data_IF_027390874543
#
_entry.id   IF_027390874543
#
_cell.length_a   1.000
_cell.length_b   1.000
_cell.length_c   1.000
_cell.angle_alpha   90.00
_cell.angle_beta   90.00
_cell.angle_gamma   90.00
#
_symmetry.space_group_name_H-M   'P 1'
#
loop_
_entity.id
_entity.type
_entity.pdbx_description
1 polymer ?
#
# COMPACT_ATOMS: atom_id res chain seq x y z
N UNK A 1 57.58 40.57 -18.20
CA UNK A 1 58.81 39.87 -18.74
C UNK A 1 59.90 38.90 -18.18
N UNK A 2 59.90 37.95 -17.95
CA UNK A 2 60.92 37.16 -17.85
C UNK A 2 61.28 36.46 -16.62
N UNK A 3 60.92 34.98 -16.26
CA UNK A 3 61.61 34.06 -16.64
C UNK A 3 62.70 34.09 -14.65
N UNK A 4 62.85 32.21 -14.20
CA UNK A 4 63.73 32.23 -13.80
C UNK A 4 65.27 32.06 -13.58
N UNK A 5 65.65 32.17 -12.74
CA UNK A 5 66.47 30.80 -11.77
C UNK A 5 66.68 31.16 -10.45
N UNK A 6 66.59 30.51 -9.43
CA UNK A 6 67.41 29.09 -8.89
C UNK A 6 67.25 28.63 -7.49
N UNK A 7 67.30 27.31 -7.86
CA UNK A 7 67.29 26.55 -6.57
C UNK A 7 68.46 26.50 -5.74
N UNK A 8 68.45 26.35 -3.98
CA UNK A 8 69.33 25.90 -3.52
C UNK A 8 69.01 25.12 -2.30
N UNK A 9 69.32 23.63 -2.50
CA UNK A 9 68.72 22.57 -1.88
C UNK A 9 69.30 22.59 -0.08
N UNK A 10 68.28 22.99 0.65
CA UNK A 10 68.40 22.39 2.50
C UNK A 10 67.92 21.06 2.69
N UNK A 11 68.79 19.88 3.06
CA UNK A 11 68.55 18.67 3.27
C UNK A 11 67.29 18.45 4.11
N UNK A 12 66.35 17.13 3.56
CA UNK A 12 65.67 16.40 4.32
C UNK A 12 65.72 15.97 5.68
N UNK A 13 65.26 16.30 6.90
CA UNK A 13 64.86 16.09 8.30
C UNK A 13 63.35 15.30 8.14
N UNK A 14 64.13 14.11 7.96
CA UNK A 14 62.78 13.19 7.52
C UNK A 14 61.89 13.38 9.09
N UNK A 15 59.96 13.82 8.94
CA UNK A 15 59.61 14.11 9.83
C UNK A 15 58.63 12.99 9.03
N UNK A 16 58.90 11.95 10.10
CA UNK A 16 58.07 10.66 10.04
C UNK A 16 57.09 10.90 10.30
N UNK A 17 55.56 11.18 9.80
CA UNK A 17 54.44 11.47 9.59
C UNK A 17 54.32 9.79 10.25
N UNK A 18 54.07 9.85 12.06
CA UNK A 18 53.23 8.93 12.55
C UNK A 18 51.82 9.58 12.32
N UNK A 19 50.78 8.67 12.16
CA UNK A 19 49.84 8.66 11.86
C UNK A 19 49.38 8.99 13.00
N UNK A 20 48.53 10.21 13.46
CA UNK A 20 47.96 10.01 14.77
C UNK A 20 46.89 8.63 14.57
N UNK A 21 46.92 7.39 15.18
CA UNK A 21 46.37 6.60 15.47
C UNK A 21 45.04 7.79 16.05
N UNK A 22 44.22 7.39 15.01
CA UNK A 22 42.54 7.71 15.32
C UNK A 22 41.90 6.85 16.65
N UNK A 23 42.21 6.74 17.87
CA UNK A 23 41.41 5.98 18.69
C UNK A 23 40.05 6.23 18.50
N UNK A 24 38.96 5.46 18.01
CA UNK A 24 37.59 5.13 17.78
C UNK A 24 37.14 4.29 19.45
N UNK A 25 37.17 5.35 20.46
CA UNK A 25 36.73 4.50 21.64
C UNK A 25 35.74 4.00 21.94
N UNK A 26 35.26 4.24 20.50
CA UNK A 26 32.92 3.67 20.91
C UNK A 26 33.09 3.54 18.80
N UNK A 27 32.36 2.75 18.15
CA UNK A 27 32.27 2.20 17.36
C UNK A 27 30.81 2.05 17.28
N UNK A 28 29.73 3.41 16.99
CA UNK A 28 28.52 2.67 17.02
C UNK A 28 28.25 2.57 15.65
N UNK A 29 27.23 1.11 14.86
CA UNK A 29 27.25 0.76 13.60
C UNK A 29 25.79 1.04 14.11
N UNK A 30 25.16 1.94 13.03
CA UNK A 30 23.93 2.42 12.62
C UNK A 30 23.29 0.86 12.48
N UNK A 31 22.37 1.12 13.31
CA UNK A 31 21.23 -0.13 12.94
C UNK A 31 20.74 -0.35 11.21
N UNK A 32 20.58 0.82 10.61
CA UNK A 32 20.64 0.64 9.13
C UNK A 32 21.63 -0.50 8.32
N UNK A 33 23.24 -0.20 8.70
CA UNK A 33 23.86 -0.71 8.43
C UNK A 33 24.04 -2.39 8.58
N UNK A 34 23.93 -2.68 9.57
CA UNK A 34 24.37 -3.75 10.20
C UNK A 34 22.73 -4.40 9.29
N UNK A 35 21.25 -4.14 9.38
CA UNK A 35 20.34 -5.03 8.72
C UNK A 35 20.72 -4.83 7.32
N UNK A 36 21.28 -3.66 6.35
CA UNK A 36 21.88 -4.22 5.18
C UNK A 36 22.59 -4.93 4.69
N UNK A 37 24.16 -5.27 5.89
CA UNK A 37 25.18 -5.99 5.85
C UNK A 37 24.72 -7.80 5.95
N UNK A 38 23.68 -7.72 6.67
CA UNK A 38 23.00 -8.87 7.32
C UNK A 38 22.53 -9.33 5.75
N UNK A 39 21.09 -8.38 5.57
CA UNK A 39 20.28 -8.73 4.36
C UNK A 39 21.19 -9.16 3.02
N UNK A 40 22.50 -8.17 3.32
CA UNK A 40 23.36 -8.75 1.45
C UNK A 40 23.88 -10.44 1.69
N UNK A 41 24.16 -10.71 3.35
CA UNK A 41 24.61 -11.49 3.57
C UNK A 41 23.90 -13.03 3.21
N UNK A 42 22.85 -12.96 3.92
CA UNK A 42 21.78 -13.73 3.34
C UNK A 42 21.16 -13.78 1.91
N UNK A 43 21.48 -13.02 1.65
CA UNK A 43 20.71 -13.24 0.18
C UNK A 43 22.13 -13.63 -0.91
N UNK A 44 23.22 -13.88 -0.86
CA UNK A 44 24.33 -14.52 -1.67
C UNK A 44 24.48 -16.38 -0.75
N UNK A 45 24.19 -16.02 0.72
CA UNK A 45 24.40 -17.65 0.85
C UNK A 45 22.62 -18.36 0.53
N UNK A 46 21.92 -17.74 0.21
CA UNK A 46 20.75 -18.28 -0.39
C UNK A 46 20.98 -18.46 -2.20
N UNK A 47 21.71 -17.68 -2.63
CA UNK A 47 21.86 -17.77 -3.61
C UNK A 47 23.18 -19.18 -3.89
N UNK A 48 24.12 -19.01 -2.88
CA UNK A 48 25.25 -20.12 -3.13
C UNK A 48 24.63 -21.40 -2.96
N UNK A 49 23.59 -21.48 -2.19
CA UNK A 49 23.11 -23.15 -1.57
C UNK A 49 22.24 -23.10 -2.48
N UNK A 50 21.88 -22.66 -3.38
CA UNK A 50 20.26 -23.37 -4.23
C UNK A 50 18.90 -22.88 -3.45
N UNK A 51 18.98 -21.96 -2.74
CA UNK A 51 17.44 -21.85 -1.65
C UNK A 51 16.74 -23.25 -1.53
N UNK A 52 17.66 -23.87 -0.98
CA UNK A 52 17.12 -25.62 0.06
C UNK A 52 16.15 -24.79 1.21
N UNK A 53 15.08 -25.74 1.58
CA UNK A 53 14.01 -25.47 2.73
C UNK A 53 14.89 -25.21 3.86
N UNK A 54 15.82 -26.18 4.11
CA UNK A 54 16.27 -26.19 5.93
C UNK A 54 17.31 -25.03 5.28
N UNK A 55 17.86 -24.53 4.73
CA UNK A 55 18.53 -23.43 4.82
C UNK A 55 17.70 -22.12 5.22
N UNK A 56 16.71 -22.23 4.48
CA UNK A 56 15.44 -20.91 4.29
C UNK A 56 14.99 -20.75 5.91
N UNK A 57 14.87 -21.72 6.59
CA UNK A 57 14.38 -21.87 7.93
C UNK A 57 15.51 -21.65 9.27
N UNK A 58 16.63 -21.49 8.69
CA UNK A 58 18.04 -21.80 9.63
C UNK A 58 18.06 -19.92 9.41
N UNK A 59 17.58 -19.39 8.50
CA UNK A 59 17.44 -17.64 7.89
C UNK A 59 16.70 -17.33 8.55
N UNK A 60 15.23 -17.92 8.37
CA UNK A 60 14.31 -17.68 9.32
C UNK A 60 14.44 -17.12 10.78
N UNK A 61 14.78 -18.07 10.94
CA UNK A 61 15.02 -17.87 12.68
C UNK A 61 16.32 -16.89 13.12
N UNK A 62 17.33 -16.79 12.13
CA UNK A 62 18.63 -15.78 12.24
C UNK A 62 17.73 -14.56 12.05
N UNK A 63 17.26 -14.41 10.80
CA UNK A 63 15.97 -13.15 10.90
C UNK A 63 15.44 -12.57 12.46
N UNK A 64 14.49 -13.48 12.40
CA UNK A 64 13.72 -13.18 13.84
C UNK A 64 14.36 -13.00 15.14
N UNK A 65 15.70 -13.54 14.94
CA UNK A 65 16.86 -13.19 16.09
C UNK A 65 16.93 -11.94 16.53
N UNK A 66 17.41 -11.52 14.75
CA UNK A 66 18.53 -10.38 14.88
C UNK A 66 17.80 -9.01 14.30
N UNK A 67 17.08 -9.45 13.71
CA UNK A 67 16.35 -7.67 13.15
C UNK A 67 15.06 -7.66 13.88
N UNK A 68 14.58 -8.42 15.34
CA UNK A 68 13.23 -8.29 15.23
C UNK A 68 12.14 -8.49 13.88
N UNK A 69 10.84 -8.18 14.35
CA UNK A 69 9.40 -8.46 13.15
C UNK A 69 9.59 -7.44 12.07
N UNK A 70 10.54 -6.61 11.66
CA UNK A 70 10.78 -5.27 10.62
C UNK A 70 11.68 -4.89 9.95
N UNK A 71 12.08 -5.70 8.87
CA UNK A 71 12.96 -5.60 7.92
C UNK A 71 12.71 -4.19 7.17
N UNK A 72 12.87 -3.11 7.43
CA UNK A 72 12.78 -1.83 6.97
C UNK A 72 14.09 -1.71 5.61
N UNK A 73 13.36 -1.45 4.47
CA UNK A 73 13.91 -1.41 2.85
C UNK A 73 14.11 -1.85 1.38
N UNK A 74 13.84 -1.92 0.70
CA UNK A 74 13.98 -2.73 -0.68
C UNK A 74 13.47 -4.26 -0.22
N UNK A 75 12.48 -4.55 -0.42
CA UNK A 75 12.16 -6.22 -0.47
C UNK A 75 12.35 -7.21 -1.77
N UNK A 76 13.84 -6.88 -2.12
CA UNK A 76 14.27 -7.74 -2.92
C UNK A 76 14.77 -9.89 -2.11
N UNK A 77 15.02 -9.61 -1.20
CA UNK A 77 14.98 -10.62 -0.09
C UNK A 77 13.44 -11.42 -0.05
N UNK A 78 12.50 -10.99 0.84
CA UNK A 78 10.90 -11.48 0.84
C UNK A 78 10.80 -11.74 -0.56
N UNK A 79 10.70 -11.13 -1.37
CA UNK A 79 9.92 -11.12 -2.70
C UNK A 79 11.10 -12.64 -3.52
N UNK A 80 12.31 -12.84 -2.88
CA UNK A 80 12.73 -13.64 -3.63
C UNK A 80 12.46 -14.77 -2.64
N UNK A 81 12.89 -14.90 -1.58
CA UNK A 81 11.72 -16.06 -0.87
C UNK A 81 10.45 -16.80 -0.95
N UNK A 82 9.66 -15.61 -0.88
CA UNK A 82 8.35 -15.62 -1.01
C UNK A 82 8.15 -16.84 -2.94
N UNK A 83 8.44 -16.02 -3.49
CA UNK A 83 8.81 -16.80 -4.87
C UNK A 83 9.11 -18.21 -4.60
N UNK A 84 9.84 -18.36 -4.34
CA UNK A 84 10.73 -20.00 -3.66
C UNK A 84 9.92 -20.79 -2.95
N UNK A 85 8.93 -20.53 -1.91
CA UNK A 85 7.98 -20.96 -1.03
C UNK A 85 6.77 -21.29 -1.79
N UNK A 86 6.26 -20.19 -2.59
CA UNK A 86 5.13 -20.34 -3.79
C UNK A 86 5.64 -21.67 -5.02
N UNK A 87 6.90 -21.49 -5.59
CA UNK A 87 6.98 -22.90 -6.09
C UNK A 87 7.27 -24.29 -5.67
N UNK A 88 7.94 -23.97 -4.76
CA UNK A 88 8.01 -25.25 -3.75
C UNK A 88 7.44 -26.09 -2.16
N UNK A 89 6.91 -24.81 -1.76
CA UNK A 89 5.79 -25.07 -0.45
C UNK A 89 4.72 -25.35 -0.81
N UNK A 90 3.92 -26.28 0.28
CA UNK A 90 2.16 -26.67 0.23
C UNK A 90 2.42 -26.52 1.36
N UNK A 91 3.06 -26.33 2.66
CA UNK A 91 2.82 -26.46 4.18
C UNK A 91 2.46 -25.35 4.28
N UNK A 92 1.08 -24.97 4.69
CA UNK A 92 1.08 -23.54 5.34
C UNK A 92 1.73 -23.79 6.88
N UNK A 93 2.33 -24.19 7.27
CA UNK A 93 3.41 -24.07 9.07
C UNK A 93 4.00 -23.00 8.50
N UNK A 94 5.06 -23.52 7.22
CA UNK A 94 6.10 -22.65 6.48
C UNK A 94 5.96 -21.05 6.40
N UNK A 95 5.03 -20.99 5.44
CA UNK A 95 4.43 -19.87 4.80
C UNK A 95 4.26 -19.26 6.49
N UNK A 96 3.48 -20.27 7.29
CA UNK A 96 2.56 -18.81 8.79
C UNK A 96 4.62 -18.58 9.35
N UNK A 97 5.61 -19.64 9.69
CA UNK A 97 6.80 -19.01 10.47
C UNK A 97 7.07 -17.77 9.48
N UNK A 98 7.26 -17.50 8.49
CA UNK A 98 7.52 -16.22 7.46
C UNK A 98 6.88 -15.09 7.72
N UNK A 99 5.27 -15.12 7.71
CA UNK A 99 4.82 -13.79 7.46
C UNK A 99 4.57 -12.99 8.61
N UNK A 100 5.28 -13.39 9.32
CA UNK A 100 5.73 -12.19 10.94
C UNK A 100 7.25 -11.61 10.56
N UNK A 101 7.47 -11.61 9.50
CA UNK A 101 9.00 -10.82 9.15
C UNK A 101 8.80 -10.71 7.85
N UNK A 102 7.58 -10.35 7.19
CA UNK A 102 6.76 -10.03 6.12
C UNK A 102 6.09 -8.36 6.39
N UNK A 103 7.06 -7.32 5.70
CA UNK A 103 6.09 -6.07 5.99
C UNK A 103 5.29 -6.26 4.58
N UNK A 104 4.42 -6.50 4.75
CA UNK A 104 3.26 -6.33 3.64
C UNK A 104 3.16 -4.79 2.65
N UNK A 105 2.75 -3.68 3.45
CA UNK A 105 2.89 -2.87 2.64
C UNK A 105 4.05 -2.27 1.76
N UNK A 106 5.18 -2.35 2.33
CA UNK A 106 6.67 -2.49 1.70
C UNK A 106 6.43 -3.40 0.54
N UNK A 107 6.43 -4.71 0.66
CA UNK A 107 6.22 -5.83 0.08
C UNK A 107 5.21 -5.48 -1.16
N UNK A 108 4.58 -5.20 -1.04
CA UNK A 108 3.45 -4.35 -2.22
C UNK A 108 3.83 -3.10 -2.90
N UNK A 109 4.61 -2.59 -2.43
CA UNK A 109 5.30 -1.26 -3.33
C UNK A 109 6.44 -1.94 -4.51
N UNK A 110 6.69 -2.89 -4.27
CA UNK A 110 7.94 -3.65 -4.77
C UNK A 110 7.34 -4.55 -6.25
N UNK A 111 5.99 -4.31 -6.02
CA UNK A 111 5.07 -4.94 -7.08
C UNK A 111 5.02 -6.02 -7.53
N UNK A 112 5.10 -7.33 -6.16
CA UNK A 112 5.14 -8.20 -6.16
C UNK A 112 3.89 -9.39 -7.30
N UNK A 113 4.59 -10.53 -7.80
CA UNK A 113 3.11 -11.39 -8.96
C UNK A 113 1.92 -11.78 -7.89
N UNK A 114 1.30 -11.26 -8.54
CA UNK A 114 -0.57 -11.19 -7.89
C UNK A 114 -0.48 -13.13 -7.98
N UNK A 115 0.37 -13.76 -8.21
CA UNK A 115 -0.08 -15.19 -7.59
C UNK A 115 0.13 -15.47 -6.83
N UNK A 116 1.64 -14.66 -6.25
CA UNK A 116 2.41 -14.93 -4.88
C UNK A 116 1.60 -14.30 -3.73
N UNK A 117 0.71 -13.30 -4.13
CA UNK A 117 -0.11 -12.44 -2.84
C UNK A 117 -1.10 -13.42 -2.51
N UNK A 118 -1.78 -13.60 -3.60
CA UNK A 118 -2.67 -14.61 -3.40
C UNK A 118 -2.26 -15.85 -3.01
N UNK A 119 -1.48 -16.75 -3.13
CA UNK A 119 -0.61 -17.23 -1.87
C UNK A 119 -0.86 -17.32 -1.07
N UNK A 120 0.19 -16.25 -0.90
CA UNK A 120 0.30 -15.23 1.32
C UNK A 120 -1.06 -15.14 1.29
N UNK A 121 -1.95 -14.60 0.92
CA UNK A 121 -3.42 -14.37 1.74
C UNK A 121 -4.14 -16.02 1.85
N UNK A 122 -4.13 -16.89 1.10
CA UNK A 122 -4.45 -18.26 1.35
C UNK A 122 -4.01 -18.95 2.42
N UNK A 123 -2.92 -18.63 2.60
CA UNK A 123 -2.07 -19.41 3.65
C UNK A 123 -2.42 -18.63 4.74
N UNK A 124 -2.23 -17.19 5.00
CA UNK A 124 -2.76 -16.47 6.30
C UNK A 124 -3.86 -16.83 6.50
N UNK A 125 -5.00 -16.78 5.44
CA UNK A 125 -6.40 -17.49 6.00
C UNK A 125 -6.51 -18.89 6.56
N UNK A 126 -5.75 -19.40 6.12
CA UNK A 126 -5.77 -21.38 6.82
C UNK A 126 -5.16 -21.53 7.76
N UNK A 127 -4.37 -20.84 8.10
CA UNK A 127 -3.41 -20.53 9.30
C UNK A 127 -4.06 -19.65 10.75
N UNK A 128 -6.05 -19.12 10.02
CA UNK A 128 -5.83 -18.11 10.88
C UNK A 128 -5.17 -16.73 11.13
N UNK A 129 -3.70 -16.76 10.20
CA UNK A 129 -2.89 -15.49 10.70
C UNK A 129 -3.34 -14.25 10.37
N UNK A 130 -3.43 -13.55 11.67
CA UNK A 130 -4.14 -11.76 10.96
C UNK A 130 -2.58 -11.65 10.27
N UNK A 131 -2.72 -10.75 9.08
CA UNK A 131 -1.89 -10.90 8.32
C UNK A 131 -1.62 -9.22 9.19
N UNK A 132 -1.80 -8.76 10.09
CA UNK A 132 -2.47 -7.18 10.72
C UNK A 132 -3.02 -6.67 9.40
N UNK A 133 -3.43 -7.29 8.70
CA UNK A 133 -4.45 -6.29 7.94
C UNK A 133 -5.51 -5.77 8.49
N UNK A 134 -6.11 -6.46 9.79
CA UNK A 134 -7.10 -6.33 10.66
C UNK A 134 -6.60 -4.64 11.68
N UNK A 135 -5.45 -4.97 12.05
CA UNK A 135 -4.91 -3.31 12.61
C UNK A 135 -4.25 -2.21 11.87
N UNK A 136 -4.46 -2.65 10.50
CA UNK A 136 -3.71 -1.56 9.42
C UNK A 136 -4.88 -2.00 8.14
N UNK A 137 -6.12 -1.88 8.19
CA UNK A 137 -7.09 -2.35 7.29
C UNK A 137 -7.38 -1.30 5.66
N UNK A 138 -6.77 -0.07 6.63
CA UNK A 138 -7.21 1.51 5.70
C UNK A 138 -5.86 1.71 4.38
N UNK A 139 -4.80 1.59 5.38
CA UNK A 139 -3.50 1.50 5.25
C UNK A 139 -3.21 0.90 3.71
N UNK A 140 -3.48 -0.18 3.70
CA UNK A 140 -2.77 -1.00 2.63
C UNK A 140 -4.08 -0.71 1.49
N UNK A 141 -4.79 -1.01 1.64
CA UNK A 141 -6.06 -0.80 0.77
C UNK A 141 -5.97 0.25 -0.07
N UNK A 142 -5.81 1.42 0.28
CA UNK A 142 -5.52 2.81 -0.09
C UNK A 142 -4.57 2.80 -0.54
N UNK A 143 -3.36 2.55 0.07
CA UNK A 143 -1.68 2.83 -0.87
C UNK A 143 -1.81 2.21 -1.94
N UNK A 144 -2.22 0.84 -2.25
CA UNK A 144 -2.19 0.14 -3.36
C UNK A 144 -3.75 0.76 -4.44
N UNK A 145 -4.33 1.85 -3.82
CA UNK A 145 -5.32 1.88 -4.39
C UNK A 145 -4.55 3.73 -4.91
N UNK A 146 -4.19 4.48 -4.14
CA UNK A 146 -3.14 5.81 -4.61
C UNK A 146 -2.39 5.09 -5.82
N UNK A 147 -1.44 4.37 -5.25
CA UNK A 147 -0.10 4.19 -5.94
C UNK A 147 -1.00 3.16 -7.76
N UNK A 148 -1.99 3.32 -7.68
CA UNK A 148 -2.84 2.44 -8.92
C UNK A 148 -2.30 0.92 -9.12
N UNK A 149 -2.13 0.36 -8.03
CA UNK A 149 -2.01 -1.22 -8.23
C UNK A 149 -3.60 -1.59 -8.03
N UNK A 150 -4.61 -1.52 -9.03
CA UNK A 150 -5.74 -1.64 -8.65
C UNK A 150 -6.35 -3.29 -8.60
N UNK A 151 -4.84 -3.87 -9.30
CA UNK A 151 -5.20 -5.70 -9.54
C UNK A 151 -4.63 -6.41 -7.72
N UNK A 152 -3.68 -5.33 -6.95
CA UNK A 152 -4.00 -5.69 -5.59
C UNK A 152 -5.07 -5.55 -4.53
N UNK A 153 -5.71 -4.17 -5.08
CA UNK A 153 -7.26 -3.60 -4.43
C UNK A 153 -8.85 -4.99 -5.08
N UNK A 154 -8.21 -5.35 -5.99
CA UNK A 154 -9.60 -6.60 -6.27
C UNK A 154 -9.27 -7.51 -5.53
N UNK A 155 -7.86 -7.99 -5.57
CA UNK A 155 -7.76 -9.06 -4.44
C UNK A 155 -7.45 -8.97 -3.28
N UNK A 156 -7.04 -7.84 -2.65
CA UNK A 156 -7.36 -7.56 -1.02
C UNK A 156 -8.72 -7.58 -0.75
N UNK A 157 -9.86 -7.07 -1.23
CA UNK A 157 -11.23 -7.07 -1.44
C UNK A 157 -11.54 -8.55 -1.02
N UNK A 158 -11.42 -9.40 -1.68
CA UNK A 158 -11.58 -10.93 -1.29
C UNK A 158 -11.07 -11.29 0.49
N UNK A 159 -10.15 -10.90 1.04
CA UNK A 159 -10.20 -11.48 2.11
C UNK A 159 -10.01 -10.24 3.26
N UNK A 160 -10.79 -8.95 2.82
CA UNK A 160 -10.59 -7.87 3.89
C UNK A 160 -12.03 -7.18 3.25
N UNK A 161 -12.43 -6.39 4.65
CA UNK A 161 -14.22 -6.08 4.58
C UNK A 161 -14.17 -5.23 3.64
N UNK A 162 -13.68 -3.75 3.85
CA UNK A 162 -13.19 -2.40 3.17
C UNK A 162 -12.17 -1.92 3.54
N UNK A 163 -11.52 -0.53 2.73
CA UNK A 163 -10.42 0.37 3.23
C UNK A 163 -10.74 1.39 4.52
N UNK A 164 -10.63 0.96 5.48
CA UNK A 164 -10.57 2.16 6.62
C UNK A 164 -9.63 3.52 6.25
N UNK A 165 -9.91 4.10 6.90
CA UNK A 165 -9.27 5.57 6.41
C UNK A 165 -8.88 6.36 8.70
N UNK A 166 -7.81 6.11 8.84
CA UNK A 166 -6.95 6.35 9.62
C UNK A 166 -6.94 8.21 9.81
N UNK A 167 -6.53 8.49 10.81
CA UNK A 167 -6.04 9.49 10.90
C UNK A 167 -4.67 10.33 10.07
N UNK A 168 -4.55 9.51 8.56
CA UNK A 168 -3.77 9.31 7.71
C UNK A 168 -3.34 10.81 7.17
N UNK A 169 -2.43 11.15 7.07
CA UNK A 169 -2.19 12.50 6.02
C UNK A 169 -2.57 12.39 4.88
N UNK A 170 -3.97 12.54 4.49
CA UNK A 170 -4.48 12.43 3.01
C UNK A 170 -3.03 13.74 2.26
N UNK A 171 -2.80 14.41 2.80
CA UNK A 171 -1.82 15.86 2.06
C UNK A 171 -0.44 15.14 1.33
N UNK A 172 0.07 13.86 2.00
CA UNK A 172 1.28 13.41 1.61
C UNK A 172 0.58 12.44 0.48
N UNK A 173 -0.85 12.27 0.53
CA UNK A 173 -0.46 11.36 -1.12
C UNK A 173 -0.89 12.36 -1.95
N UNK A 174 -2.22 13.10 -1.48
CA UNK A 174 -2.32 14.39 -2.83
C UNK A 174 -1.02 14.82 -3.22
N UNK A 175 -0.11 15.04 -2.83
CA UNK A 175 1.34 16.20 -3.21
C UNK A 175 2.09 14.89 -3.78
N UNK A 176 1.82 13.63 -3.20
CA UNK A 176 3.01 12.57 -3.90
C UNK A 176 1.98 12.67 -5.81
N UNK A 177 0.96 12.35 -5.65
CA UNK A 177 -0.13 11.96 -7.13
C UNK A 177 -0.27 13.13 -8.10
N UNK A 178 -0.71 14.37 -7.07
CA UNK A 178 -0.91 15.56 -8.21
C UNK A 178 0.39 16.08 -8.48
N UNK A 179 1.51 16.04 -8.15
CA UNK A 179 2.58 16.41 -9.33
C UNK A 179 2.80 16.25 -10.46
N UNK A 180 2.16 15.24 -11.30
CA UNK A 180 2.22 15.13 -12.29
C UNK A 180 0.82 14.57 -12.98
N UNK A 181 0.08 15.76 -12.33
CA UNK A 181 -1.73 16.09 -12.75
C UNK A 181 -1.79 17.02 -14.10
N UNK A 182 -2.22 16.85 -15.08
CA UNK A 182 -2.19 18.10 -16.05
C UNK A 182 -3.54 19.31 -15.54
N UNK A 183 -3.65 19.53 -14.23
CA UNK A 183 -4.71 20.04 -14.23
C UNK A 183 -4.63 21.40 -13.45
N UNK A 184 -5.17 22.44 -13.30
CA UNK A 184 -5.23 23.78 -12.89
C UNK A 184 -5.79 23.89 -11.36
N UNK A 185 -5.18 22.73 -10.55
CA UNK A 185 -5.58 22.84 -9.05
C UNK A 185 -4.34 22.24 -8.43
N UNK A 186 -4.06 23.21 -6.83
CA UNK A 186 -2.89 22.56 -6.66
C UNK A 186 -3.56 21.70 -5.51
N UNK A 187 -2.72 20.86 -4.90
CA UNK A 187 -3.51 20.23 -3.46
C UNK A 187 -4.18 20.74 -2.36
N UNK A 188 -3.60 22.20 -2.07
CA UNK A 188 -3.83 23.15 -1.26
C UNK A 188 -5.57 23.28 -1.59
N UNK A 189 -5.71 23.52 -2.65
CA UNK A 189 -7.03 23.69 -3.66
C UNK A 189 -7.81 22.48 -2.96
N UNK A 190 -7.34 21.25 -2.76
CA UNK A 190 -8.40 20.02 -2.56
C UNK A 190 -8.79 20.01 -1.27
N UNK A 191 -7.54 20.70 -0.19
CA UNK A 191 -7.54 20.98 0.83
C UNK A 191 -8.46 21.52 1.58
N UNK A 192 -8.90 22.45 0.53
CA UNK A 192 -9.96 23.69 1.32
C UNK A 192 -11.15 23.45 2.00
N UNK A 193 -12.09 22.15 1.48
CA UNK A 193 -13.24 22.17 2.16
C UNK A 193 -12.47 20.99 3.96
N UNK A 194 -11.91 20.20 3.49
CA UNK A 194 -11.20 19.71 4.91
C UNK A 194 -10.92 20.63 5.91
N UNK A 195 -10.02 21.52 5.45
CA UNK A 195 -9.55 22.64 6.54
C UNK A 195 -10.63 23.72 6.87
N UNK A 196 -11.61 24.13 6.01
CA UNK A 196 -12.72 24.94 6.26
C UNK A 196 -14.03 24.24 7.29
N UNK A 197 -13.45 23.16 7.59
CA UNK A 197 -14.38 21.72 8.33
C UNK A 197 -16.01 21.65 7.31
N UNK A 198 -15.74 21.93 5.88
CA UNK A 198 -17.04 21.22 4.98
C UNK A 198 -17.62 20.21 5.05
N UNK A 199 -16.35 19.71 4.61
CA UNK A 199 -16.17 18.11 4.65
C UNK A 199 -15.61 17.31 5.67
N UNK A 200 -16.05 16.56 6.78
CA UNK A 200 -15.53 15.18 7.60
C UNK A 200 -14.10 14.94 7.03
N UNK A 201 -13.08 13.94 7.83
CA UNK A 201 -11.72 13.96 7.49
C UNK A 201 -12.45 12.53 6.71
N UNK A 202 -13.36 11.62 6.99
CA UNK A 202 -13.74 10.35 6.09
C UNK A 202 -14.52 10.76 4.65
N UNK A 203 -15.31 11.70 5.02
CA UNK A 203 -15.73 12.16 3.60
C UNK A 203 -14.70 12.89 2.41
N UNK A 204 -13.66 13.76 3.27
CA UNK A 204 -12.26 14.29 2.09
C UNK A 204 -11.79 12.97 1.64
N UNK A 205 -11.48 11.93 1.99
CA UNK A 205 -10.92 11.43 1.67
C UNK A 205 -11.14 10.18 0.50
N UNK A 206 -12.78 9.94 0.97
CA UNK A 206 -13.30 9.35 -0.41
C UNK A 206 -13.81 10.27 -1.04
N UNK A 207 -13.62 11.27 -0.94
CA UNK A 207 -13.44 12.61 -2.54
C UNK A 207 -12.30 12.40 -3.20
N UNK A 208 -11.11 12.15 -2.31
CA UNK A 208 -9.64 11.87 -2.56
C UNK A 208 -9.51 10.90 -3.64
N UNK A 209 -9.97 9.83 -3.09
CA UNK A 209 -10.34 8.63 -4.04
C UNK A 209 -10.78 8.19 -5.10
N UNK A 210 -11.86 9.25 -5.23
CA UNK A 210 -12.83 9.65 -7.28
C UNK A 210 -11.26 10.31 -7.46
N UNK A 211 -11.13 11.87 -6.86
CA UNK A 211 -10.45 12.21 -7.26
C UNK A 211 -8.99 11.92 -8.32
N UNK A 212 -8.58 11.30 -7.85
CA UNK A 212 -7.47 10.09 -8.27
C UNK A 212 -7.52 9.38 -8.95
N UNK A 213 -8.36 8.40 -8.84
CA UNK A 213 -9.51 7.66 -9.85
C UNK A 213 -9.73 8.77 -11.24
N UNK A 214 -9.90 9.75 -10.82
CA UNK A 214 -10.46 10.63 -12.07
C UNK A 214 -9.38 10.70 -12.99
N UNK A 215 -8.07 11.44 -12.15
CA UNK A 215 -6.96 11.57 -12.43
C UNK A 215 -6.21 10.69 -13.52
N UNK A 216 -6.08 9.34 -12.83
CA UNK A 216 -5.21 8.08 -13.22
C UNK A 216 -5.88 7.14 -14.72
N UNK A 217 -7.52 7.79 -14.42
CA UNK A 217 -8.23 6.71 -15.40
C UNK A 217 -8.15 6.29 -17.34
N UNK A 218 -7.58 7.40 -17.76
CA UNK A 218 -6.96 7.55 -18.86
C UNK A 218 -5.40 7.08 -19.45
N UNK A 219 -4.94 6.73 -18.31
CA UNK A 219 -3.44 6.34 -18.02
C UNK A 219 -3.28 5.22 -18.76
N UNK A 220 -2.63 4.89 -19.83
CA UNK A 220 -1.94 3.15 -20.17
C UNK A 220 -0.95 2.90 -18.53
N UNK A 221 -0.97 1.74 -18.30
CA UNK A 221 -2.00 0.67 -18.52
C UNK A 221 -3.21 0.03 -17.76
N UNK A 222 -3.50 1.69 -17.00
CA UNK A 222 -4.67 1.51 -16.09
C UNK A 222 -6.08 1.98 -16.68
N UNK A 223 -6.16 2.28 -18.43
CA UNK A 223 -7.52 2.41 -19.05
C UNK A 223 -8.06 1.60 -18.44
N UNK A 224 -9.36 1.49 -18.53
CA UNK A 224 -10.45 0.06 -18.32
C UNK A 224 -10.58 -0.60 -16.81
N UNK A 225 -9.46 -0.48 -15.74
CA UNK A 225 -9.33 -1.00 -14.99
C UNK A 225 -9.99 -0.07 -13.83
N UNK A 226 -9.80 1.21 -13.85
CA UNK A 226 -9.99 2.34 -12.61
C UNK A 226 -11.36 2.38 -12.56
N UNK A 227 -12.10 1.93 -13.11
CA UNK A 227 -13.65 2.40 -12.84
C UNK A 227 -14.52 0.94 -12.18
N UNK A 228 -14.10 -0.56 -12.53
CA UNK A 228 -14.12 -1.34 -11.96
C UNK A 228 -13.95 -1.72 -10.46
N UNK A 229 -12.41 -0.79 -10.25
CA UNK A 229 -11.97 -1.20 -9.17
C UNK A 229 -12.64 -0.10 -8.00
N UNK A 230 -12.82 1.13 -8.82
CA UNK A 230 -13.15 2.14 -7.67
C UNK A 230 -14.67 1.67 -7.33
N UNK A 231 -15.82 0.82 -8.51
CA UNK A 231 -17.00 0.61 -8.20
C UNK A 231 -16.89 -0.57 -6.86
N UNK A 232 -15.59 -1.45 -7.31
CA UNK A 232 -15.85 -2.87 -5.87
C UNK A 232 -15.33 -2.46 -4.35
N UNK A 233 -14.45 -1.63 -4.78
CA UNK A 233 -13.98 -0.01 -3.76
C UNK A 233 -15.42 0.21 -2.42
N UNK A 234 -16.31 1.08 -3.51
CA UNK A 234 -17.19 1.52 -3.32
C UNK A 234 -18.65 0.52 -3.11
N UNK A 235 -18.16 -0.87 -3.32
CA UNK A 235 -19.28 -1.64 -2.83
C UNK A 235 -18.98 -2.15 -1.29
N UNK A 236 -18.11 -2.10 -0.79
CA UNK A 236 -17.25 -2.74 0.67
C UNK A 236 -17.75 -1.08 1.46
N UNK A 237 -17.86 0.05 0.73
CA UNK A 237 -17.78 0.68 1.75
C UNK A 237 -19.67 1.17 2.31
N UNK A 238 -19.77 1.60 3.06
CA UNK A 238 -21.32 1.86 3.96
C UNK A 238 -21.28 3.21 3.81
N UNK A 239 -20.58 4.36 3.29
CA UNK A 239 -20.54 5.14 2.66
C UNK A 239 -22.25 6.08 2.01
N UNK A 240 -22.90 7.08 2.50
CA UNK A 240 -23.96 7.47 1.04
C UNK A 240 -23.16 8.12 -0.19
N UNK A 241 -24.06 8.64 -1.04
CA UNK A 241 -23.44 9.24 -2.23
C UNK A 241 -22.84 10.34 -2.01
N UNK A 242 -21.78 10.87 -3.13
CA UNK A 242 -21.72 12.51 -3.26
C UNK A 242 -23.11 13.19 -3.71
N UNK A 243 -23.65 14.37 -3.38
CA UNK A 243 -24.13 15.11 -4.39
C UNK A 243 -23.14 15.83 -5.14
N UNK A 244 -23.68 16.36 -6.33
CA UNK A 244 -22.81 17.60 -7.16
C UNK A 244 -23.52 19.12 -6.12
N UNK A 245 -24.29 19.15 -6.10
CA UNK A 245 -25.11 19.93 -4.80
C UNK A 245 -23.85 20.03 -3.40
N UNK A 246 -23.91 19.08 -2.58
CA UNK A 246 -22.60 19.10 -1.25
C UNK A 246 -21.22 19.76 -2.12
N UNK A 247 -20.64 19.11 -3.14
CA UNK A 247 -19.32 18.72 -3.88
C UNK A 247 -18.94 20.58 -4.27
N UNK A 248 -20.25 21.35 -4.91
CA UNK A 248 -19.98 22.80 -5.43
C UNK A 248 -20.26 23.68 -4.33
N UNK A 249 -20.89 23.31 -3.47
CA UNK A 249 -20.85 23.69 -1.91
C UNK A 249 -19.72 24.16 -1.27
N UNK A 250 -19.33 22.97 -0.64
CA UNK A 250 -18.08 22.51 -0.52
C UNK A 250 -16.73 23.41 -1.52
N UNK A 251 -16.78 23.37 -2.13
CA UNK A 251 -15.86 23.99 -3.13
C UNK A 251 -16.43 25.53 -3.58
N UNK A 252 -17.24 25.97 -3.44
CA UNK A 252 -17.57 27.55 -4.00
C UNK A 252 -16.48 28.75 -4.07
N UNK A 253 -15.68 28.36 -3.13
CA UNK A 253 -14.60 29.65 -2.99
C UNK A 253 -13.27 29.14 -3.54
N UNK A 254 -13.37 28.26 -4.53
CA UNK A 254 -12.27 27.76 -5.27
C UNK A 254 -12.55 28.16 -6.66
N UNK A 255 -10.81 28.31 -7.28
CA UNK A 255 -11.15 29.37 -8.71
C UNK A 255 -11.05 28.25 -9.75
N UNK A 256 -12.51 28.35 -10.67
CA UNK A 256 -12.51 27.77 -11.82
C UNK A 256 -12.92 25.93 -10.92
N UNK A 257 -13.57 25.94 -9.95
CA UNK A 257 -13.91 24.48 -9.16
C UNK A 257 -14.76 24.26 -9.86
N UNK A 258 -16.04 24.62 -9.93
CA UNK A 258 -17.35 24.35 -10.70
C UNK A 258 -17.34 23.16 -11.70
N UNK A 259 -16.04 23.45 -13.00
CA UNK A 259 -16.31 22.60 -14.18
C UNK A 259 -15.60 21.18 -13.82
N UNK A 260 -14.52 21.88 -12.62
CA UNK A 260 -13.98 20.09 -12.40
C UNK A 260 -14.37 19.11 -11.33
N UNK A 261 -15.43 20.01 -10.60
CA UNK A 261 -16.31 18.93 -9.85
C UNK A 261 -17.04 18.44 -10.36
N UNK A 262 -17.87 19.37 -11.29
CA UNK A 262 -19.07 18.91 -12.25
C UNK A 262 -18.05 17.38 -12.82
N UNK A 263 -17.10 17.47 -13.72
CA UNK A 263 -16.35 16.47 -14.51
C UNK A 263 -16.33 14.96 -13.67
N UNK A 264 -15.44 15.26 -12.51
CA UNK A 264 -15.03 14.07 -11.64
C UNK A 264 -16.78 13.85 -11.12
N UNK A 265 -17.41 14.45 -10.67
CA UNK A 265 -18.89 14.12 -10.49
C UNK A 265 -19.08 13.21 -11.42
N UNK A 266 -19.49 13.58 -12.48
CA UNK A 266 -20.15 12.87 -13.97
C UNK A 266 -19.45 11.69 -13.86
N UNK A 267 -17.96 11.15 -13.48
CA UNK A 267 -16.95 10.47 -13.86
C UNK A 267 -17.12 8.96 -12.60
N UNK A 268 -17.42 9.50 -11.04
CA UNK A 268 -18.19 8.87 -10.22
C UNK A 268 -19.21 8.16 -10.26
N UNK A 269 -20.42 9.45 -10.84
CA UNK A 269 -22.16 8.78 -10.57
C UNK A 269 -22.04 7.65 -12.03
N UNK A 270 -21.00 7.49 -12.97
CA UNK A 270 -20.83 6.66 -14.29
C UNK A 270 -20.25 5.22 -13.47
N UNK A 271 -19.19 5.38 -12.85
CA UNK A 271 -18.20 4.56 -12.22
C UNK A 271 -18.80 3.99 -11.16
N UNK A 272 -19.72 4.41 -9.93
CA UNK A 272 -20.14 4.07 -9.14
C UNK A 272 -21.86 3.59 -9.20
N UNK A 273 -21.99 4.97 -9.20
CA UNK A 273 -23.95 5.18 -8.30
C UNK A 273 -24.42 4.33 -9.48
N UNK A 274 -23.94 4.44 -10.87
CA UNK A 274 -25.01 3.89 -11.95
C UNK A 274 -26.42 4.80 -12.41
N UNK A 275 -27.25 4.17 -12.80
CA UNK A 275 -28.53 5.44 -12.64
C UNK A 275 -29.13 5.85 -11.57
N UNK A 276 -28.64 5.33 -10.40
CA UNK A 276 -29.07 5.64 -8.89
C UNK A 276 -28.86 7.37 -8.85
N UNK A 277 -30.28 8.40 -8.51
CA UNK A 277 -30.05 9.83 -8.74
C UNK A 277 -28.93 10.01 -7.18
N UNK A 278 -28.11 11.01 -7.43
CA UNK A 278 -27.16 11.54 -6.35
C UNK A 278 -27.92 12.00 -5.67
N UNK A 279 -27.84 11.88 -4.17
CA UNK A 279 -28.06 12.03 -2.93
C UNK A 279 -28.80 10.99 -1.87
N UNK A 280 -29.88 10.23 -2.75
CA UNK A 280 -29.88 9.08 -1.79
C UNK A 280 -29.65 8.46 -1.05
N UNK A 281 -30.13 7.59 0.34
CA UNK A 281 -29.01 6.92 1.14
C UNK A 281 -28.84 5.53 0.50
N UNK A 282 -27.90 4.97 0.59
CA UNK A 282 -27.33 3.59 0.66
C UNK A 282 -28.65 3.03 1.21
N UNK A 283 -29.36 1.75 0.11
CA UNK A 283 -30.24 0.88 0.10
C UNK A 283 -30.01 0.18 1.51
N UNK A 284 -30.77 -0.02 2.31
CA UNK A 284 -30.41 -1.37 3.35
C UNK A 284 -29.88 -2.26 2.98
N UNK A 285 -29.87 -2.97 2.10
CA UNK A 285 -29.58 -4.15 1.22
C UNK A 285 -28.00 -3.82 1.34
N UNK A 286 -27.68 -3.03 0.71
CA UNK A 286 -25.79 -2.20 1.24
C UNK A 286 -25.61 -2.17 2.04
N UNK A 287 -26.91 -1.85 3.22
CA UNK A 287 -25.36 -1.57 4.99
C UNK A 287 -25.80 -2.95 4.99
N UNK A 288 -26.63 -3.82 4.97
CA UNK A 288 -26.40 -5.52 5.48
C UNK A 288 -24.88 -6.12 4.63
N UNK A 289 -24.97 -5.88 3.61
CA UNK A 289 -23.97 -6.46 2.80
C UNK A 289 -22.71 -6.34 3.91
N UNK A 290 -22.26 -4.86 4.01
CA UNK A 290 -20.95 -4.57 4.75
C UNK A 290 -21.10 -4.88 5.93
N UNK A 291 -22.42 -4.73 7.30
CA UNK A 291 -22.14 -5.26 8.40
C UNK A 291 -21.89 -6.75 8.09
N UNK A 292 -22.24 -7.66 7.33
CA UNK A 292 -22.08 -8.80 7.30
C UNK A 292 -20.78 -9.04 6.94
N UNK A 293 -20.26 -8.28 6.09
CA UNK A 293 -18.81 -8.59 5.47
C UNK A 293 -17.49 -8.37 6.38
N UNK A 294 -18.20 -7.08 7.58
CA UNK A 294 -17.64 -6.55 8.43
C UNK A 294 -17.45 -7.64 9.51
N UNK A 295 -18.47 -8.30 9.86
CA UNK A 295 -18.27 -9.25 10.70
C UNK A 295 -17.81 -10.59 10.36
N UNK A 296 -17.65 -11.23 9.34
CA UNK A 296 -17.40 -12.10 8.59
C UNK A 296 -15.76 -11.69 8.73
N UNK A 297 -15.12 -10.80 8.00
CA UNK A 297 -13.71 -10.20 8.32
C UNK A 297 -12.97 -10.32 9.27
N UNK A 298 -13.48 -9.47 10.55
CA UNK A 298 -13.16 -9.73 12.10
C UNK A 298 -12.84 -11.35 12.59
N UNK A 299 -13.86 -12.42 12.06
CA UNK A 299 -13.75 -13.46 12.43
C UNK A 299 -12.49 -14.23 11.98
N UNK A 300 -11.74 -13.84 10.57
CA UNK A 300 -11.01 -14.55 10.04
C UNK A 300 -11.65 -15.47 8.80
N UNK A 301 -13.14 -14.96 8.57
CA UNK A 301 -14.11 -16.21 7.33
C UNK A 301 -13.89 -15.30 6.51
N UNK A 302 -13.61 -14.09 5.85
CA UNK A 302 -13.33 -14.06 4.49
C UNK A 302 -12.30 -14.66 3.45
N UNK A 303 -12.30 -15.17 2.25
CA UNK A 303 -13.98 -15.36 1.47
C UNK A 303 -14.64 -16.32 2.12
N UNK A 304 -13.75 -17.75 2.34
CA UNK A 304 -14.97 -18.38 2.46
C UNK A 304 -16.34 -18.85 3.33
N UNK A 305 -15.99 -17.95 4.62
CA UNK A 305 -17.80 -17.91 5.15
C UNK A 305 -18.40 -17.44 4.29
N UNK A 306 -18.51 -16.48 3.39
CA UNK A 306 -19.64 -16.53 2.26
C UNK A 306 -20.26 -17.55 2.06
N UNK A 307 -19.42 -18.61 1.57
CA UNK A 307 -19.96 -20.37 0.94
C UNK A 307 -20.24 -20.85 2.19
N UNK A 308 -19.77 -20.62 3.25
CA UNK A 308 -20.71 -20.94 4.38
C UNK A 308 -21.98 -20.88 4.86
N UNK A 309 -22.51 -19.51 4.07
CA UNK A 309 -23.99 -19.27 4.77
C UNK A 309 -24.44 -19.48 3.83
N UNK A 310 -25.95 -19.98 4.50
CA UNK A 310 -27.14 -20.83 3.78
C UNK A 310 -28.49 -19.61 3.23
N UNK A 311 -27.79 -18.77 2.34
CA UNK A 311 -28.07 -18.43 1.53
C UNK A 311 -28.48 -18.13 0.11
N UNK A 312 -29.21 -17.57 -0.54
CA UNK A 312 -29.42 -18.41 -2.60
C UNK A 312 -28.12 -17.83 -2.84
N UNK A 313 -27.41 -18.14 -4.25
CA UNK A 313 -26.27 -18.11 -4.83
C UNK A 313 -25.74 -16.54 -5.09
N UNK A 314 -27.03 -15.68 -5.77
CA UNK A 314 -27.39 -14.24 -6.02
C UNK A 314 -27.09 -13.62 -4.58
N UNK A 315 -27.00 -14.00 -3.72
CA UNK A 315 -27.10 -13.45 -2.12
C UNK A 315 -25.36 -13.51 -1.71
N UNK A 316 -24.60 -14.30 -1.76
CA UNK A 316 -23.36 -14.76 -2.00
C UNK A 316 -22.42 -14.19 -2.66
N UNK A 317 -22.61 -14.20 -4.16
CA UNK A 317 -22.12 -13.05 -4.72
C UNK A 317 -22.16 -11.54 -4.91
N UNK A 318 -23.18 -11.19 -3.98
CA UNK A 318 -23.43 -10.01 -3.51
C UNK A 318 -22.56 -9.76 -2.00
N UNK A 319 -22.40 -10.20 -1.58
CA UNK A 319 -21.58 -10.16 -0.34
C UNK A 319 -20.27 -10.50 -1.09
N UNK A 320 -19.80 -10.92 -2.03
CA UNK A 320 -19.02 -11.37 -2.56
C UNK A 320 -18.13 -10.01 -3.33
N UNK A 321 -19.04 -8.52 -3.39
CA UNK A 321 -18.52 -7.49 -3.93
C UNK A 321 -18.89 -8.12 -5.34
N UNK A 322 -19.37 -8.89 -5.87
CA UNK A 322 -19.57 -8.76 -7.49
C UNK A 322 -21.06 -8.65 -7.71
N UNK A 323 -21.03 -8.60 -9.30
CA UNK A 323 -22.81 -8.12 -9.54
C UNK A 323 -23.83 -8.22 -9.42
#
# INVERSE_FOLDING_TARGET
>A
GRENDSLSLVPYTGQCWKPKTFCFNEFTVDDSVYKKSLRRFIEQALQKNGMEMNFIRSHMALMKRVLGVRLFEANSLEDKILNFLFSTCKDSNIVLEFLPLLHLNSWLLTNPKLSVLEYVLKHAYRGRYDLKLNDSQGVVLNECFFNSHFKYVELLLKYQNAPYYYEYDCGILVSSWMRDAPNQWYPEDLEIPFQRGLLSRRRYSLWLQIFHAYCVRNQPPLHGKVSPTLRLLWRSLPDAFFTLEELQKAYAGVRGSRRVIGAVHRFYVRSIAGDLKSGTPRPLKHFCRTTIRKSLCYNLRLPHGIEELRVPPKLKAFLSLEK
#
